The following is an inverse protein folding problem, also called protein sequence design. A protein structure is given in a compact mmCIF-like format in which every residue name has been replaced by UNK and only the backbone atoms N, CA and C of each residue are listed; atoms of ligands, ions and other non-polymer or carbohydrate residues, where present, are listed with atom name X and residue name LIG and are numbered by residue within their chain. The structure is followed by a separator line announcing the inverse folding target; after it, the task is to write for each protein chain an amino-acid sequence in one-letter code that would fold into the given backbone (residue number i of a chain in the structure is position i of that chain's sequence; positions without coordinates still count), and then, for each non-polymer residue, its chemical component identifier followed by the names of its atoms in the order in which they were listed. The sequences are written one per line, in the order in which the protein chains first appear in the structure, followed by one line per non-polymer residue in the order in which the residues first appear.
data_IF_562182075329
#
_entry.id   IF_562182075329
#
_cell.length_a   1.000
_cell.length_b   1.000
_cell.length_c   1.000
_cell.angle_alpha   90.00
_cell.angle_beta   90.00
_cell.angle_gamma   90.00
#
_symmetry.space_group_name_H-M   'P 1'
#
loop_
_entity.id
_entity.type
_entity.pdbx_description
1 polymer ?
#
# COMPACT_ATOMS: atom_id res chain seq x y z
N UNK A 1 26.14 -4.71 -5.44
CA UNK A 1 25.28 -3.86 -5.52
C UNK A 1 23.74 -4.44 -5.14
N UNK A 2 23.21 -3.28 -3.99
CA UNK A 2 21.96 -3.12 -3.16
C UNK A 2 21.50 -3.66 -4.56
N UNK A 3 20.27 -4.61 -4.24
CA UNK A 3 18.97 -4.36 -5.38
C UNK A 3 18.12 -3.96 -5.09
N UNK A 4 18.17 -2.53 -5.37
CA UNK A 4 16.75 -1.70 -4.84
C UNK A 4 15.57 -2.54 -4.70
N UNK A 5 15.19 -2.55 -3.96
CA UNK A 5 13.89 -3.57 -3.87
C UNK A 5 12.89 -3.34 -4.66
N UNK A 6 12.78 -2.37 -5.16
CA UNK A 6 11.59 -2.39 -6.30
C UNK A 6 12.08 -1.25 -7.54
N UNK A 7 11.80 -1.59 -8.72
CA UNK A 7 12.30 -0.49 -9.98
C UNK A 7 11.61 0.52 -9.67
N UNK A 8 10.57 1.02 -9.10
CA UNK A 8 9.86 2.39 -8.10
C UNK A 8 10.14 2.24 -7.36
N UNK A 9 9.57 3.76 -6.88
CA UNK A 9 9.15 4.43 -5.31
C UNK A 9 7.95 4.91 -5.71
N UNK A 10 6.87 4.32 -5.21
CA UNK A 10 5.45 5.44 -4.38
C UNK A 10 5.97 6.37 -3.85
N UNK A 11 5.74 7.60 -3.99
CA UNK A 11 6.18 8.94 -3.44
C UNK A 11 4.90 9.53 -3.05
N UNK A 12 3.58 9.31 -3.73
CA UNK A 12 2.13 9.43 -3.06
C UNK A 12 0.86 8.89 -2.89
N UNK A 13 -0.16 8.64 -2.55
CA UNK A 13 -0.76 8.38 -2.33
C UNK A 13 -2.31 9.60 -2.40
N UNK A 14 -3.50 9.06 -2.97
CA UNK A 14 -4.69 9.72 -2.98
C UNK A 14 -5.50 8.92 -3.16
N UNK A 15 -6.64 9.30 -1.62
CA UNK A 15 -7.79 9.19 -1.85
C UNK A 15 -8.97 9.60 -2.88
N UNK A 16 -9.74 8.90 -3.60
CA UNK A 16 -10.84 9.14 -4.50
C UNK A 16 -11.94 8.53 -4.04
N UNK A 17 -12.89 9.37 -3.85
CA UNK A 17 -14.23 8.80 -3.37
C UNK A 17 -14.44 9.23 -1.72
N UNK A 18 -15.52 8.70 -1.16
CA UNK A 18 -15.78 8.52 0.26
C UNK A 18 -14.75 7.58 0.87
N UNK A 19 -14.38 7.79 2.08
CA UNK A 19 -13.47 6.80 3.22
C UNK A 19 -14.92 5.77 2.91
N UNK A 20 -14.31 4.48 2.98
CA UNK A 20 -14.83 3.61 3.29
C UNK A 20 -14.64 2.47 1.55
N UNK A 21 -15.01 0.96 1.85
CA UNK A 21 -14.90 -0.34 0.98
C UNK A 21 -15.27 0.26 -1.01
N UNK A 22 -15.59 1.14 -1.36
CA UNK A 22 -15.52 1.91 -2.33
C UNK A 22 -14.94 2.84 -2.61
N UNK A 23 -14.08 3.18 -1.99
CA UNK A 23 -12.67 4.56 -1.81
C UNK A 23 -11.92 3.92 -3.22
N UNK A 24 -11.20 4.73 -3.66
CA UNK A 24 -10.10 3.94 -4.43
C UNK A 24 -8.72 4.81 -4.33
N UNK A 25 -7.17 4.31 -3.88
CA UNK A 25 -6.35 4.76 -3.74
C UNK A 25 -5.64 4.40 -4.97
N UNK A 26 -4.98 6.04 -5.39
CA UNK A 26 -4.17 6.22 -6.66
C UNK A 26 -2.83 6.42 -6.00
N UNK A 27 -1.76 5.65 -6.54
CA UNK A 27 -0.45 5.66 -6.14
C UNK A 27 0.10 6.19 -7.00
N UNK A 28 0.96 7.60 -7.12
CA UNK A 28 2.16 7.67 -7.98
C UNK A 28 3.37 7.53 -7.76
N UNK A 29 4.32 6.81 -8.51
CA UNK A 29 5.47 6.75 -8.63
C UNK A 29 6.00 7.98 -8.94
N UNK A 30 7.73 7.35 -8.50
CA UNK A 30 9.11 8.72 -8.72
C UNK A 30 9.11 8.85 -10.60
N UNK A 31 8.47 7.78 -11.17
CA UNK A 31 8.92 8.05 -12.87
C UNK A 31 7.53 8.63 -13.58
N UNK A 32 6.44 9.00 -13.09
CA UNK A 32 5.31 9.38 -12.87
C UNK A 32 4.15 8.38 -13.63
N UNK A 33 4.37 7.14 -12.97
CA UNK A 33 3.60 5.75 -13.36
C UNK A 33 2.48 6.32 -12.67
N UNK A 34 0.81 6.24 -12.72
CA UNK A 34 0.52 5.90 -11.74
C UNK A 34 -0.86 4.97 -11.76
N UNK A 35 -0.39 4.44 -10.29
CA UNK A 35 -0.98 2.65 -9.96
C UNK A 35 -2.77 3.12 -9.06
N UNK A 36 -3.22 2.20 -9.77
CA UNK A 36 -4.96 2.50 -8.93
C UNK A 36 -5.04 1.35 -7.96
N UNK A 37 -4.61 1.14 -6.76
CA UNK A 37 -4.83 -0.17 -5.94
C UNK A 37 -6.27 -0.98 -5.80
N UNK A 38 -5.83 -2.31 -6.01
CA UNK A 38 -7.42 -2.87 -6.27
C UNK A 38 -7.12 -4.39 -6.87
N UNK A 39 -8.24 -5.45 -6.42
CA UNK A 39 -7.78 -7.05 -6.77
C UNK A 39 -6.51 -7.13 -7.64
N UNK A 40 -6.58 -6.18 -9.01
CA UNK A 40 -5.59 -6.83 -10.18
C UNK A 40 -4.24 -5.84 -9.72
N UNK A 41 -4.33 -5.40 -8.78
CA UNK A 41 -3.01 -4.36 -8.41
C UNK A 41 -2.79 -3.91 -6.33
N UNK A 42 -2.82 -5.25 -6.22
CA UNK A 42 -2.74 -5.20 -4.49
C UNK A 42 -1.84 -3.78 -4.02
N UNK A 43 -1.80 -3.69 -2.96
CA UNK A 43 -0.99 -3.32 -1.82
C UNK A 43 -0.79 -4.78 -0.83
N UNK A 44 0.92 -4.97 -0.96
CA UNK A 44 1.00 -5.71 -0.05
C UNK A 44 2.40 -4.86 1.04
N UNK A 45 2.40 -5.51 2.44
CA UNK A 45 3.23 -5.52 3.19
C UNK A 45 3.80 -6.70 3.26
N UNK A 46 5.61 -6.34 3.77
CA UNK A 46 6.55 -7.70 3.89
C UNK A 46 7.14 -7.04 4.75
N UNK A 47 6.91 -7.74 6.29
CA UNK A 47 8.07 -7.39 7.25
C UNK A 47 9.16 -8.24 7.53
N UNK A 48 10.51 -7.36 7.18
CA UNK A 48 11.52 -8.29 7.80
C UNK A 48 11.69 -9.40 9.03
N UNK A 49 11.92 -10.39 8.99
CA UNK A 49 12.07 -11.41 10.02
C UNK A 49 13.16 -10.79 11.09
N UNK A 50 14.41 -10.22 10.75
CA UNK A 50 15.51 -10.56 11.61
C UNK A 50 15.35 -8.27 12.08
N UNK A 51 14.81 -7.71 11.70
CA UNK A 51 14.73 -6.37 11.64
C UNK A 51 13.60 -5.69 12.35
N UNK A 52 12.05 -6.40 11.95
CA UNK A 52 10.84 -6.22 12.52
C UNK A 52 10.27 -4.62 11.34
N UNK A 53 11.38 -4.41 10.58
CA UNK A 53 10.69 -3.59 9.36
C UNK A 53 9.77 -3.91 8.53
N UNK A 54 8.52 -3.05 7.94
CA UNK A 54 7.53 -3.28 7.21
C UNK A 54 7.87 -2.34 5.82
N UNK A 55 8.08 -3.13 4.83
CA UNK A 55 8.33 -3.29 3.47
C UNK A 55 7.18 -2.84 2.87
N UNK A 56 6.42 -1.88 2.49
CA UNK A 56 5.42 -1.65 1.76
C UNK A 56 5.65 -1.41 0.43
N UNK A 57 4.52 -2.23 -0.34
CA UNK A 57 4.53 -2.19 -1.73
C UNK A 57 3.38 -2.22 -2.51
N UNK A 58 3.40 -2.00 -3.69
CA UNK A 58 2.21 -1.93 -4.60
C UNK A 58 2.16 -2.10 -6.29
N UNK A 59 1.25 -3.23 -6.89
CA UNK A 59 1.79 -3.84 -8.19
C UNK A 59 1.53 -2.50 -9.11
N UNK A 60 2.53 -1.79 -9.74
CA UNK A 60 2.32 -0.85 -11.19
C UNK A 60 1.69 -1.74 -12.13
N UNK A 61 3.00 -2.86 -12.93
CA UNK A 61 2.20 -3.27 -13.77
C UNK A 61 2.92 -4.86 -14.15
N UNK A 62 2.18 -5.86 -14.77
CA UNK A 62 2.66 -7.13 -14.48
C UNK A 62 3.45 -7.57 -13.70
N UNK A 63 4.61 -7.90 -13.13
CA UNK A 63 4.68 -8.39 -11.87
C UNK A 63 5.99 -7.16 -11.63
N UNK A 64 6.09 -5.84 -11.74
CA UNK A 64 6.61 -4.66 -11.33
C UNK A 64 5.75 -3.90 -10.08
N UNK A 65 6.56 -3.38 -8.94
CA UNK A 65 5.97 -2.67 -7.64
C UNK A 65 6.33 -1.54 -7.84
N UNK A 66 6.26 -1.23 -7.09
CA UNK A 66 6.71 0.53 -6.70
C UNK A 66 6.61 0.03 -4.49
N UNK A 67 7.81 0.10 -4.42
CA UNK A 67 8.39 0.23 -2.82
C UNK A 67 7.17 1.43 -2.23
N UNK A 68 6.90 1.96 -1.47
CA UNK A 68 6.41 2.77 -0.85
C UNK A 68 7.23 3.83 -0.16
N UNK A 69 7.30 5.02 -0.49
CA UNK A 69 8.34 5.59 0.42
C UNK A 69 7.55 5.85 1.85
N UNK A 70 8.43 6.21 2.59
CA UNK A 70 8.01 6.45 4.41
C UNK A 70 6.62 7.25 4.23
N UNK A 71 7.06 8.65 3.92
CA UNK A 71 5.52 9.71 3.58
C UNK A 71 4.69 9.02 3.08
N UNK A 72 4.76 8.78 1.63
CA UNK A 72 3.54 7.65 1.35
C UNK A 72 2.95 6.81 2.12
N UNK A 73 3.39 6.03 2.91
CA UNK A 73 3.55 4.82 3.84
C UNK A 73 2.45 5.54 4.95
N UNK A 74 3.25 6.57 5.38
CA UNK A 74 2.43 7.96 6.64
C UNK A 74 0.99 7.96 6.28
N UNK A 75 1.18 8.73 5.13
CA UNK A 75 -0.54 8.87 4.66
C UNK A 75 -1.33 8.02 4.77
N UNK A 76 -0.85 6.66 3.86
CA UNK A 76 -1.70 5.33 4.03
C UNK A 76 -2.34 4.94 5.54
N UNK A 77 -1.33 4.84 6.31
CA UNK A 77 -1.66 4.59 7.37
C UNK A 77 -2.91 5.72 8.33
N UNK A 78 -2.47 6.73 7.66
CA UNK A 78 -3.50 7.88 8.31
C UNK A 78 -5.33 7.59 7.64
N UNK A 79 -5.35 6.58 6.62
CA UNK A 79 -6.38 6.08 5.82
C UNK A 79 -6.59 4.59 6.29
N UNK A 80 -6.16 4.22 7.89
CA UNK A 80 -5.97 2.82 7.56
C UNK A 80 -7.58 2.28 8.97
N UNK A 81 -7.96 1.27 8.53
CA UNK A 81 -8.73 1.42 9.21
C UNK A 81 -9.10 0.03 10.17
N UNK A 82 -9.58 -0.95 11.10
CA UNK A 82 -9.76 -2.21 11.69
C UNK A 82 -9.82 -2.69 10.67
N UNK A 83 -9.30 -4.58 10.21
CA UNK A 83 -9.69 -5.48 9.67
C UNK A 83 -11.22 -5.75 10.03
N UNK A 84 -12.18 -5.74 9.05
CA UNK A 84 -13.22 -5.76 8.97
C UNK A 84 -13.26 -7.33 9.86
N UNK A 85 -12.92 -8.33 9.71
CA UNK A 85 -12.98 -9.51 10.35
C UNK A 85 -12.43 -10.19 11.90
N UNK A 86 -11.97 -8.24 12.35
CA UNK A 86 -11.53 -8.68 13.79
C UNK A 86 -10.36 -9.00 14.31
N UNK A 87 -9.70 -9.47 13.09
CA UNK A 87 -8.44 -10.18 12.99
C UNK A 87 -7.30 -9.26 14.02
N UNK A 88 -7.20 -8.18 14.23
CA UNK A 88 -6.17 -7.28 15.23
C UNK A 88 -5.61 -6.54 13.99
N UNK A 89 -5.86 -6.53 12.76
CA UNK A 89 -4.51 -5.44 11.96
C UNK A 89 -5.57 -4.56 11.29
N UNK A 90 -4.60 -3.94 10.80
CA UNK A 90 -5.14 -2.72 10.19
C UNK A 90 -4.68 -2.60 8.58
N UNK A 91 -5.68 -2.04 8.23
CA UNK A 91 -5.61 -1.91 6.24
C UNK A 91 -6.30 -1.07 6.26
N UNK A 92 -6.23 -0.94 4.28
CA UNK A 92 -6.66 0.07 3.24
C UNK A 92 -7.83 -0.44 2.79
N UNK A 93 -9.00 -0.02 2.57
CA UNK A 93 -9.74 -0.39 1.71
C UNK A 93 -9.28 0.27 0.15
N UNK A 94 -9.58 -0.49 -0.76
CA UNK A 94 -9.67 0.16 -2.65
C UNK A 94 -10.45 -0.78 -3.50
N UNK A 95 -11.57 -0.19 -4.04
CA UNK A 95 -11.96 -1.13 -5.33
C UNK A 95 -12.51 -1.95 -4.34
N UNK A 96 -13.19 -1.44 -3.41
CA UNK A 96 -13.88 -3.17 -2.85
C UNK A 96 -12.85 -4.28 -2.06
N UNK A 97 -11.88 -4.20 -2.17
CA UNK A 97 -10.61 -4.94 -1.66
C UNK A 97 -10.02 -4.48 -0.74
N UNK A 98 -9.94 -5.07 0.39
CA UNK A 98 -9.35 -4.85 1.82
C UNK A 98 -7.81 -5.04 1.45
N UNK A 99 -6.66 -4.41 1.71
CA UNK A 99 -5.06 -4.77 1.87
C UNK A 99 -4.65 -4.46 3.19
N UNK A 100 -4.56 -5.40 4.08
CA UNK A 100 -3.95 -5.09 5.71
C UNK A 100 -2.25 -5.04 5.16
N UNK A 101 -1.83 -3.69 6.26
CA UNK A 101 -1.09 -2.84 6.05
C UNK A 101 0.16 -3.43 7.20
N UNK A 102 -0.56 -4.05 8.63
CA UNK A 102 0.04 -4.49 9.73
C UNK A 102 -0.20 -4.30 10.41
N UNK A 103 0.07 -4.73 12.12
CA UNK A 103 -0.96 -5.15 13.49
C UNK A 103 -1.41 -3.51 13.98
N UNK A 104 -2.94 -3.32 14.17
CA UNK A 104 -3.31 -2.66 14.77
C UNK A 104 -2.40 -2.53 16.48
N UNK A 105 -1.90 -1.07 16.59
CA UNK A 105 -1.06 -0.72 18.15
C UNK A 105 -1.59 -0.92 19.21
#
# INVERSE_FOLDING_TARGET
VHVEDAPFLAVRVDRAGEPGPGQTLAFLTNLGDLTLAGPEAPVRVETDPETGEPSPYVLVRGRLEAKLTRPAFYELVDMAVDAPDGSGLLGVWSQGAFFPIGPAA
#
